data_IF_581481866916
#
_entry.id   IF_581481866916
#
_cell.length_a   1.000
_cell.length_b   1.000
_cell.length_c   1.000
_cell.angle_alpha   90.00
_cell.angle_beta   90.00
_cell.angle_gamma   90.00
#
_symmetry.space_group_name_H-M   'P 1'
#
loop_
_entity.id
_entity.type
_entity.pdbx_description
1 polymer ?
#
# COMPACT_ATOMS: atom_id res chain seq x y z
N UNK A 1 33.16 -27.41 19.55
CA UNK A 1 31.59 -27.68 19.23
C UNK A 1 30.78 -26.51 20.12
N UNK A 2 30.50 -25.44 19.36
CA UNK A 2 29.91 -24.25 20.11
C UNK A 2 28.60 -25.10 20.57
N UNK A 3 28.58 -24.92 22.09
CA UNK A 3 27.53 -25.62 22.81
C UNK A 3 26.23 -24.45 22.09
N UNK A 4 25.06 -25.11 21.76
CA UNK A 4 23.66 -24.54 21.64
C UNK A 4 23.27 -23.43 23.02
N UNK A 5 22.89 -22.65 22.92
CA UNK A 5 22.42 -21.42 23.92
C UNK A 5 21.08 -21.79 24.03
N UNK A 6 20.84 -22.48 24.48
CA UNK A 6 18.78 -22.60 24.61
C UNK A 6 18.42 -21.80 26.00
N UNK A 7 17.41 -20.83 25.46
CA UNK A 7 16.67 -20.24 26.89
C UNK A 7 15.27 -20.45 26.66
N UNK A 8 14.69 -20.29 27.89
CA UNK A 8 12.89 -20.96 28.52
C UNK A 8 12.08 -19.28 28.33
N UNK A 9 11.13 -19.78 27.57
CA UNK A 9 10.45 -18.65 27.12
C UNK A 9 9.99 -17.71 28.48
N UNK A 10 9.64 -18.73 29.44
CA UNK A 10 9.75 -18.18 30.84
C UNK A 10 10.24 -17.39 31.14
N UNK A 11 11.41 -17.06 30.99
CA UNK A 11 12.65 -16.09 31.17
C UNK A 11 12.08 -14.98 30.57
N UNK A 12 11.49 -14.98 29.20
CA UNK A 12 11.25 -13.46 28.12
C UNK A 12 10.27 -12.85 28.72
N UNK A 13 10.45 -11.29 28.91
CA UNK A 13 9.54 -11.00 29.14
C UNK A 13 8.51 -10.28 28.33
N UNK A 14 7.58 -10.52 28.43
CA UNK A 14 6.67 -10.41 27.47
C UNK A 14 6.66 -8.41 27.06
N UNK A 15 6.65 -7.96 25.57
CA UNK A 15 6.37 -6.61 25.11
C UNK A 15 5.50 -6.67 24.41
N UNK A 16 4.49 -5.62 24.48
CA UNK A 16 3.74 -5.11 23.20
C UNK A 16 4.58 -4.55 22.52
N UNK A 17 3.60 -4.70 20.78
CA UNK A 17 4.19 -4.44 20.27
C UNK A 17 3.99 -2.51 19.88
N UNK A 18 5.08 -1.94 20.08
CA UNK A 18 5.07 -0.62 19.72
C UNK A 18 4.70 0.42 18.51
N UNK A 19 3.96 1.20 17.84
CA UNK A 19 3.19 1.25 16.58
C UNK A 19 3.97 3.07 16.30
N UNK A 20 4.78 3.39 15.42
CA UNK A 20 4.72 4.61 14.83
C UNK A 20 3.36 4.99 14.19
N UNK A 21 2.79 4.06 13.74
CA UNK A 21 1.32 4.26 13.32
C UNK A 21 0.27 2.93 12.95
N UNK A 22 -0.47 2.71 13.85
CA UNK A 22 -1.25 1.66 13.61
C UNK A 22 -2.78 2.00 13.27
N UNK A 23 -2.78 0.75 12.05
CA UNK A 23 -2.02 -0.44 12.47
C UNK A 23 -1.02 -0.84 11.07
N UNK A 24 -0.48 0.08 10.75
CA UNK A 24 0.16 0.13 9.15
C UNK A 24 2.05 0.44 9.93
N UNK A 25 2.65 0.94 10.36
CA UNK A 25 3.97 0.68 10.67
C UNK A 25 3.95 0.66 12.02
N UNK A 26 4.67 -0.45 12.32
CA UNK A 26 5.29 -0.93 13.81
C UNK A 26 6.50 -0.24 14.07
N UNK A 27 6.71 0.02 15.07
CA UNK A 27 8.14 0.67 15.39
C UNK A 27 9.12 -1.01 15.36
N UNK A 28 10.44 -0.75 15.67
CA UNK A 28 11.45 -1.53 15.60
C UNK A 28 11.46 -2.82 14.59
N UNK A 29 10.71 -2.92 13.42
CA UNK A 29 10.26 -3.56 12.50
C UNK A 29 10.32 -3.09 10.93
N UNK A 30 10.39 -3.62 9.98
CA UNK A 30 10.44 -3.63 8.64
C UNK A 30 9.22 -3.69 8.11
N UNK A 31 8.38 -1.97 7.65
CA UNK A 31 7.30 -1.87 6.75
C UNK A 31 8.20 -1.60 5.25
N UNK A 32 7.23 -1.95 4.74
CA UNK A 32 7.25 -1.78 2.71
C UNK A 32 6.17 -1.70 2.61
N UNK A 33 6.81 -0.26 1.39
CA UNK A 33 5.69 0.73 0.86
C UNK A 33 5.97 0.25 -0.76
N UNK A 34 5.20 0.31 -1.32
CA UNK A 34 5.24 -1.11 -3.01
C UNK A 34 4.14 -0.08 -4.15
N UNK A 35 4.32 -0.18 -5.10
CA UNK A 35 3.50 0.54 -6.34
C UNK A 35 4.15 0.41 -7.40
N UNK A 36 3.06 1.03 -8.54
CA UNK A 36 3.56 0.73 -9.85
C UNK A 36 4.31 2.16 -9.86
N UNK A 37 5.22 2.01 -10.76
CA UNK A 37 6.01 3.85 -10.98
C UNK A 37 5.00 4.63 -11.33
N UNK A 38 5.11 5.95 -10.40
CA UNK A 38 4.40 7.31 -11.03
C UNK A 38 2.89 6.91 -9.61
N UNK A 39 2.60 6.10 -8.94
CA UNK A 39 1.64 5.77 -8.08
C UNK A 39 2.15 7.28 -6.36
N UNK A 40 3.27 6.99 -6.51
CA UNK A 40 3.52 8.72 -5.54
C UNK A 40 3.72 8.19 -4.59
N UNK A 41 4.71 7.02 -4.25
CA UNK A 41 5.60 6.24 -3.22
C UNK A 41 6.17 7.22 -2.63
N UNK A 42 7.08 8.12 -3.53
CA UNK A 42 8.42 8.85 -2.42
C UNK A 42 7.04 9.78 -1.99
N UNK A 43 6.48 10.79 -2.80
CA UNK A 43 5.59 11.85 -1.78
C UNK A 43 4.59 11.36 -0.54
N UNK A 44 4.29 10.32 -1.11
CA UNK A 44 3.73 9.45 0.24
C UNK A 44 4.52 9.29 1.62
N UNK A 45 5.47 8.87 1.26
CA UNK A 45 7.23 9.25 2.46
C UNK A 45 7.28 10.71 2.71
N UNK A 46 7.75 11.56 2.01
CA UNK A 46 8.10 12.96 2.38
C UNK A 46 6.53 13.31 2.98
N UNK A 47 5.51 13.21 2.78
CA UNK A 47 4.28 13.43 3.50
C UNK A 47 4.43 12.95 4.83
N UNK A 48 4.57 11.49 4.84
CA UNK A 48 4.95 11.19 6.22
C UNK A 48 6.01 12.07 7.60
N UNK A 49 6.61 12.16 6.85
CA UNK A 49 7.90 12.71 7.20
C UNK A 49 7.27 13.69 8.04
N UNK A 50 6.88 14.81 7.10
CA UNK A 50 6.18 15.87 7.48
C UNK A 50 5.33 16.13 8.72
N UNK A 51 4.42 14.79 8.45
CA UNK A 51 3.77 14.56 9.67
C UNK A 51 4.40 14.43 11.21
N UNK A 52 5.46 13.51 11.17
CA UNK A 52 6.18 13.20 12.03
C UNK A 52 6.85 14.13 12.87
N UNK A 53 8.05 14.47 11.63
CA UNK A 53 8.59 15.77 12.29
C UNK A 53 8.03 16.94 13.07
N UNK A 54 6.63 17.37 12.80
CA UNK A 54 5.59 18.01 13.44
C UNK A 54 4.57 17.75 14.45
N UNK A 55 4.87 16.24 15.03
CA UNK A 55 4.11 15.39 15.70
C UNK A 55 2.16 15.87 15.15
N UNK A 56 2.08 15.80 14.35
CA UNK A 56 0.84 15.95 13.37
C UNK A 56 -0.12 14.39 13.44
N UNK A 57 -1.32 14.53 13.32
CA UNK A 57 -2.02 13.08 13.48
C UNK A 57 -1.64 12.53 11.84
N UNK A 58 -1.57 11.16 12.09
CA UNK A 58 -1.40 10.51 10.54
C UNK A 58 -2.97 10.86 9.86
N UNK A 59 -2.75 10.37 8.68
CA UNK A 59 -3.88 10.45 7.88
C UNK A 59 -5.19 10.00 8.09
N UNK A 60 -5.37 9.16 8.85
CA UNK A 60 -6.46 8.38 9.62
C UNK A 60 -6.95 9.06 11.27
N UNK A 61 -6.24 9.86 11.60
CA UNK A 61 -6.02 10.72 13.03
C UNK A 61 -5.65 10.04 13.72
N UNK A 62 -4.71 9.07 13.77
CA UNK A 62 -3.44 8.47 14.51
C UNK A 62 -2.66 9.70 14.98
N UNK A 63 -3.03 9.30 16.63
CA UNK A 63 -2.33 10.37 17.11
C UNK A 63 -0.61 10.22 17.37
N UNK A 64 0.22 11.19 16.61
CA UNK A 64 2.38 11.08 16.78
C UNK A 64 2.13 11.69 18.16
N UNK A 65 2.84 11.07 19.74
CA UNK A 65 2.86 11.56 20.29
C UNK A 65 3.70 12.39 21.10
N UNK A 66 4.89 13.02 20.20
CA UNK A 66 5.68 13.94 19.95
C UNK A 66 6.50 13.73 18.53
N UNK A 67 6.80 15.60 18.14
CA UNK A 67 7.86 15.15 17.06
C UNK A 67 8.75 14.37 16.67
N UNK A 68 9.05 13.69 15.71
CA UNK A 68 10.47 12.27 15.76
C UNK A 68 11.47 13.21 14.71
N UNK A 69 12.80 12.82 14.86
CA UNK A 69 13.69 13.22 13.76
C UNK A 69 13.22 11.84 12.93
N UNK A 70 13.24 11.87 11.60
CA UNK A 70 13.07 10.82 10.55
C UNK A 70 14.94 11.30 9.47
N UNK A 71 15.44 9.95 9.05
CA UNK A 71 16.38 9.93 8.87
C UNK A 71 15.61 9.19 6.84
N UNK A 72 16.30 10.17 6.16
CA UNK A 72 15.45 9.69 4.49
C UNK A 72 16.80 9.79 3.71
N UNK A 73 16.83 8.67 3.26
CA UNK A 73 17.85 8.30 2.57
C UNK A 73 17.23 7.96 1.20
N UNK A 74 17.84 8.75 -0.05
CA UNK A 74 17.54 8.53 -1.53
C UNK A 74 18.47 8.63 -2.56
N UNK A 75 18.52 7.62 -3.62
CA UNK A 75 19.32 7.60 -4.01
C UNK A 75 18.72 8.16 -5.91
N UNK A 76 18.16 8.38 -5.99
CA UNK A 76 17.63 8.46 -7.36
C UNK A 76 17.30 9.76 -7.90
N UNK A 77 16.83 11.04 -6.04
CA UNK A 77 16.32 12.57 -6.28
C UNK A 77 17.57 12.66 -5.44
N UNK A 78 18.44 14.04 -6.42
CA UNK A 78 18.98 14.95 -5.32
C UNK A 78 18.54 15.41 -4.22
N UNK A 79 19.47 15.61 -3.48
CA UNK A 79 18.30 16.13 -1.48
C UNK A 79 18.37 17.40 -2.03
N UNK A 80 19.29 18.63 -2.28
CA UNK A 80 19.30 19.93 -2.64
C UNK A 80 18.40 20.92 -3.71
N UNK A 81 17.81 19.84 -4.69
CA UNK A 81 17.09 20.24 -5.82
C UNK A 81 15.80 19.66 -5.76
N UNK A 82 15.54 18.54 -5.81
CA UNK A 82 14.60 17.40 -5.36
C UNK A 82 13.73 17.32 -4.28
N UNK A 83 14.73 16.42 -2.75
CA UNK A 83 13.78 16.19 -2.04
C UNK A 83 13.71 17.18 -0.90
N UNK A 84 14.60 18.04 -0.92
CA UNK A 84 14.22 19.05 0.07
C UNK A 84 13.20 20.16 -0.22
N UNK A 85 13.49 20.36 -1.46
CA UNK A 85 11.75 21.36 -2.23
C UNK A 85 10.91 20.47 -2.08
N UNK A 86 10.69 19.60 -1.60
CA UNK A 86 9.56 18.66 -1.67
C UNK A 86 8.80 18.26 0.03
N UNK A 87 10.35 18.39 0.66
CA UNK A 87 9.76 18.56 2.01
C UNK A 87 9.11 19.71 2.50
N UNK A 88 10.10 21.05 2.34
CA UNK A 88 9.39 22.12 2.33
C UNK A 88 8.18 22.45 2.05
N UNK A 89 7.36 21.84 0.59
CA UNK A 89 6.11 22.01 -0.15
C UNK A 89 5.50 21.00 0.71
N UNK A 90 5.56 19.63 1.28
CA UNK A 90 5.06 18.63 2.50
C UNK A 90 4.93 19.66 3.60
N UNK A 91 5.86 20.52 4.10
CA UNK A 91 5.45 21.50 5.27
C UNK A 91 6.42 20.47 6.06
N UNK A 92 7.31 19.99 6.48
CA UNK A 92 8.13 19.03 6.97
C UNK A 92 8.95 19.49 7.72
N UNK A 93 9.20 19.77 9.20
CA UNK A 93 10.51 20.58 10.05
C UNK A 93 11.83 19.84 9.45
N UNK A 94 12.34 21.01 8.17
CA UNK A 94 13.72 20.22 8.17
C UNK A 94 15.12 20.29 9.07
N UNK A 95 14.15 20.29 9.73
CA UNK A 95 15.67 20.37 11.35
C UNK A 95 15.59 19.20 11.87
N UNK A 96 14.70 18.33 11.30
CA UNK A 96 14.56 17.36 12.33
C UNK A 96 14.16 16.02 11.12
N UNK A 97 14.98 16.44 9.45
CA UNK A 97 15.36 15.38 8.45
C UNK A 97 16.51 15.69 8.08
N UNK A 98 17.19 13.95 8.75
CA UNK A 98 18.48 13.91 8.11
C UNK A 98 18.70 12.84 6.81
N UNK A 99 19.72 12.86 6.81
CA UNK A 99 20.34 11.65 5.20
C UNK A 99 21.55 11.36 5.92
N UNK A 100 21.97 10.19 5.68
CA UNK A 100 23.61 9.99 5.34
C UNK A 100 24.16 9.99 4.33
N UNK A 101 25.58 10.89 4.60
CA UNK A 101 26.55 11.11 3.69
C UNK A 101 27.24 10.04 3.12
N UNK A 102 26.86 10.08 1.90
CA UNK A 102 27.46 8.88 0.72
C UNK A 102 28.36 8.72 -0.22
N UNK A 103 28.99 10.64 -0.32
CA UNK A 103 29.55 10.88 -1.54
C UNK A 103 30.69 10.15 -1.97
N UNK A 104 31.44 10.07 -0.88
CA UNK A 104 32.51 9.00 -0.95
C UNK A 104 32.78 7.45 -0.97
N UNK A 105 31.56 6.91 -0.21
CA UNK A 105 31.56 5.56 0.06
C UNK A 105 30.00 5.00 -0.02
N UNK A 106 29.61 4.58 -1.86
CA UNK A 106 28.26 4.58 -1.31
C UNK A 106 27.33 3.57 -0.39
N UNK A 107 26.60 3.79 0.40
CA UNK A 107 25.82 3.04 1.39
C UNK A 107 24.71 2.00 1.02
N UNK A 108 25.45 1.12 1.76
CA UNK A 108 24.32 -0.02 1.95
C UNK A 108 23.55 -0.42 2.38
N UNK A 109 22.48 -1.63 2.84
CA UNK A 109 21.18 -1.74 3.65
C UNK A 109 22.47 -2.90 5.15
N UNK A 110 23.33 -2.91 4.30
CA UNK A 110 24.45 -3.65 5.19
C UNK A 110 25.12 -2.87 6.42
N UNK A 111 25.46 -1.65 5.83
CA UNK A 111 25.95 -0.42 6.09
C UNK A 111 26.29 0.06 7.78
N UNK A 112 26.83 0.18 8.56
CA UNK A 112 27.00 0.13 9.80
C UNK A 112 26.72 1.60 9.83
N UNK A 113 26.80 2.74 9.26
CA UNK A 113 26.54 3.90 9.24
C UNK A 113 24.99 4.30 9.37
N UNK A 114 24.25 3.39 8.82
CA UNK A 114 22.68 3.41 9.32
C UNK A 114 22.56 3.02 10.93
N UNK A 115 23.20 2.18 11.52
CA UNK A 115 22.70 2.33 12.84
C UNK A 115 23.44 3.16 14.04
N UNK A 116 25.08 3.51 13.28
CA UNK A 116 25.08 4.86 13.66
C UNK A 116 24.80 6.42 13.98
N UNK A 117 24.08 6.41 12.51
CA UNK A 117 23.10 7.60 12.50
C UNK A 117 21.87 7.62 12.95
N UNK A 118 21.18 6.57 12.92
CA UNK A 118 19.94 6.28 13.77
C UNK A 118 20.33 6.85 15.26
N UNK A 119 21.13 6.38 16.13
CA UNK A 119 21.62 6.08 17.40
C UNK A 119 22.27 8.01 17.39
N UNK A 120 22.68 8.18 17.13
CA UNK A 120 23.51 10.25 16.95
C UNK A 120 22.67 10.74 16.57
N UNK A 121 21.54 10.93 15.91
CA UNK A 121 20.20 11.78 15.78
C UNK A 121 19.03 11.20 16.30
N UNK A 122 18.78 10.20 17.24
CA UNK A 122 18.09 9.72 17.64
C UNK A 122 16.49 9.66 17.10
N UNK A 123 17.02 9.24 15.68
CA UNK A 123 15.57 8.83 14.67
C UNK A 123 15.03 7.95 15.12
N UNK A 124 13.35 8.27 14.83
CA UNK A 124 12.15 7.55 15.15
C UNK A 124 11.74 6.62 13.80
N UNK A 125 12.33 7.44 12.53
CA UNK A 125 11.93 6.28 11.32
C UNK A 125 13.46 6.39 10.42
N UNK A 126 13.46 5.48 9.96
CA UNK A 126 14.02 5.76 8.86
C UNK A 126 13.87 5.00 7.31
N UNK A 127 13.81 5.78 6.18
CA UNK A 127 13.82 5.97 5.41
C UNK A 127 14.12 5.29 3.93
N UNK A 128 13.89 4.56 3.28
CA UNK A 128 15.33 4.10 2.32
C UNK A 128 14.15 4.03 0.53
N UNK A 129 14.55 5.10 0.02
CA UNK A 129 13.72 5.21 -1.35
C UNK A 129 14.87 5.19 -3.01
N UNK A 130 14.44 4.94 -3.27
CA UNK A 130 14.25 2.89 -3.98
C UNK A 130 15.16 2.15 -2.99
N UNK A 131 14.52 1.03 -2.11
CA UNK A 131 15.70 -0.25 -1.78
C UNK A 131 16.33 -0.57 -2.64
N UNK A 132 15.86 -0.57 -4.00
CA UNK A 132 17.73 -1.32 -5.11
C UNK A 132 18.41 -0.61 -4.88
N UNK A 133 18.46 0.42 -4.58
CA UNK A 133 19.29 1.38 -4.82
C UNK A 133 20.62 1.04 -3.91
N UNK A 134 20.00 0.50 -2.71
CA UNK A 134 20.59 0.33 -1.40
C UNK A 134 21.41 -0.70 -1.30
N UNK A 135 21.50 -1.97 -2.06
CA UNK A 135 21.18 -3.15 -2.47
C UNK A 135 22.64 -3.45 -2.44
N UNK A 136 23.76 -4.03 -1.91
CA UNK A 136 25.05 -4.74 -2.09
C UNK A 136 25.43 -5.14 -3.63
N UNK A 137 26.08 -4.72 -4.21
CA UNK A 137 26.37 -5.03 -6.18
C UNK A 137 26.81 -6.25 -6.36
N UNK A 138 27.24 -7.33 -5.04
CA UNK A 138 27.71 -8.35 -5.28
C UNK A 138 26.19 -9.54 -4.60
N UNK A 139 25.02 -8.58 -4.93
CA UNK A 139 23.71 -9.47 -4.14
C UNK A 139 22.97 -8.91 -5.51
N UNK A 140 22.58 -10.64 -5.60
CA UNK A 140 21.53 -10.91 -6.79
C UNK A 140 20.11 -10.90 -5.77
N UNK A 141 19.67 -9.55 -6.64
CA UNK A 141 18.08 -9.54 -5.66
C UNK A 141 17.01 -10.51 -5.89
N UNK A 142 17.52 -11.46 -6.44
CA UNK A 142 16.58 -12.41 -7.11
C UNK A 142 17.61 -13.80 -6.39
N UNK A 143 17.96 -13.75 -5.58
CA UNK A 143 19.09 -14.86 -4.64
C UNK A 143 17.97 -14.55 -3.19
N UNK A 144 17.14 -15.10 -2.93
CA UNK A 144 16.55 -15.34 -1.18
C UNK A 144 17.35 -15.72 -0.77
N UNK A 145 18.31 -16.70 -0.49
CA UNK A 145 19.21 -17.16 0.48
C UNK A 145 19.82 -15.31 0.80
N UNK A 146 20.88 -14.33 0.26
CA UNK A 146 21.35 -13.06 -0.12
C UNK A 146 20.40 -12.57 0.52
N UNK A 147 19.85 -12.20 0.13
CA UNK A 147 18.65 -11.02 -0.18
C UNK A 147 18.03 -11.04 1.51
N UNK A 148 18.02 -12.35 1.98
CA UNK A 148 17.70 -12.11 3.63
C UNK A 148 18.69 -12.12 4.33
N UNK A 149 19.62 -12.19 4.21
CA UNK A 149 20.98 -12.13 4.98
C UNK A 149 21.04 -10.59 5.54
N UNK A 150 21.10 -9.48 4.10
CA UNK A 150 20.50 -8.21 3.67
C UNK A 150 19.77 -7.69 5.20
N UNK A 151 18.49 -8.36 5.03
CA UNK A 151 17.46 -8.03 5.39
C UNK A 151 17.37 -8.17 6.66
N UNK A 152 18.18 -9.30 7.02
CA UNK A 152 18.26 -9.63 8.57
C UNK A 152 19.00 -8.27 9.43
N UNK A 153 19.84 -8.16 8.96
CA UNK A 153 20.93 -6.93 8.93
C UNK A 153 20.28 -6.01 9.38
N UNK A 154 19.21 -5.05 8.95
CA UNK A 154 18.59 -4.40 8.66
C UNK A 154 17.66 -4.44 9.42
N UNK A 155 16.80 -5.58 9.77
CA UNK A 155 15.83 -5.82 10.84
C UNK A 155 16.55 -5.55 12.57
N UNK A 156 17.55 -6.19 12.32
CA UNK A 156 18.43 -6.12 13.42
C UNK A 156 18.72 -4.94 14.13
N UNK A 157 18.97 -3.75 13.12
CA UNK A 157 19.37 -2.81 13.53
C UNK A 157 18.12 -1.88 14.14
N UNK A 158 16.95 -2.70 13.35
CA UNK A 158 15.81 -1.59 13.65
C UNK A 158 14.85 -1.85 14.75
N UNK A 159 15.35 -2.95 15.22
CA UNK A 159 15.16 -3.82 16.73
C UNK A 159 15.94 -3.29 17.68
N UNK A 160 17.27 -3.18 17.39
CA UNK A 160 18.33 -2.49 18.24
C UNK A 160 18.38 -1.30 18.89
N UNK A 161 17.95 -0.19 17.25
CA UNK A 161 17.91 0.89 17.69
C UNK A 161 15.91 1.48 18.35
N UNK A 162 15.14 0.89 18.21
CA UNK A 162 13.69 0.99 17.92
C UNK A 162 13.06 1.78 17.33
N UNK A 163 13.82 1.93 15.83
CA UNK A 163 13.88 2.27 14.88
C UNK A 163 12.57 2.23 14.25
N UNK A 164 11.65 2.60 13.34
CA UNK A 164 10.54 2.06 12.17
C UNK A 164 11.56 2.20 10.95
N UNK A 165 11.88 1.30 10.07
CA UNK A 165 12.11 1.23 8.88
C UNK A 165 11.41 0.65 7.89
N UNK A 166 11.18 1.71 6.98
CA UNK A 166 10.57 1.98 6.08
C UNK A 166 11.18 2.17 4.60
N UNK A 167 10.81 0.86 3.87
CA UNK A 167 11.59 0.44 2.28
C UNK A 167 10.73 0.34 1.32
N UNK A 168 10.79 1.63 0.58
CA UNK A 168 10.10 1.97 -0.98
C UNK A 168 10.82 1.12 -1.81
N UNK A 169 9.82 0.22 -2.73
CA UNK A 169 9.97 -0.57 -3.62
C UNK A 169 9.03 -0.43 -5.28
N UNK A 170 9.65 -0.72 -6.11
CA UNK A 170 9.12 -0.36 -7.35
C UNK A 170 8.55 -2.13 -7.48
N UNK A 171 7.36 -2.31 -8.35
CA UNK A 171 6.92 -3.05 -8.63
C UNK A 171 7.61 -3.63 -9.82
N UNK A 172 7.67 -5.16 -9.92
CA UNK A 172 8.02 -5.55 -11.44
C UNK A 172 7.10 -5.50 -12.12
N UNK A 173 7.09 -5.35 -13.44
CA UNK A 173 6.39 -5.18 -14.45
C UNK A 173 5.36 -6.57 -15.01
N UNK A 174 5.55 -7.82 -14.72
CA UNK A 174 5.32 -8.81 -14.39
C UNK A 174 3.78 -9.19 -14.01
N UNK A 175 2.50 -8.74 -14.49
CA UNK A 175 1.74 -8.86 -13.71
C UNK A 175 1.09 -10.42 -13.46
N UNK A 176 1.46 -11.59 -13.81
CA UNK A 176 1.19 -13.02 -13.61
C UNK A 176 1.27 -13.09 -11.82
N UNK A 177 1.92 -12.25 -11.22
CA UNK A 177 2.24 -12.21 -9.92
C UNK A 177 1.15 -12.07 -8.86
N UNK A 178 1.00 -12.69 -7.97
CA UNK A 178 0.31 -12.22 -6.88
C UNK A 178 0.53 -10.44 -6.21
N UNK A 179 -0.38 -9.69 -6.28
CA UNK A 179 0.28 -7.76 -5.72
C UNK A 179 1.48 -8.19 -4.67
N UNK A 180 1.53 -9.09 -3.46
CA UNK A 180 2.14 -9.54 -2.39
C UNK A 180 3.79 -9.38 -2.89
N UNK A 181 3.97 -10.17 -4.36
CA UNK A 181 4.86 -10.52 -4.51
C UNK A 181 5.17 -9.74 -5.89
N UNK A 182 5.15 -9.26 -6.38
CA UNK A 182 4.81 -8.27 -7.55
C UNK A 182 5.94 -6.91 -7.08
N UNK A 183 6.40 -6.55 -6.04
CA UNK A 183 6.83 -5.27 -5.62
C UNK A 183 8.25 -6.72 -5.20
N UNK A 184 9.22 -5.29 -5.46
CA UNK A 184 10.40 -5.79 -4.88
C UNK A 184 11.60 -7.09 -5.60
N UNK A 185 11.26 -7.67 -6.15
CA UNK A 185 12.31 -8.75 -7.04
C UNK A 185 12.17 -9.73 -6.67
N UNK A 186 11.98 -10.02 -5.06
CA UNK A 186 12.20 -11.06 -3.96
C UNK A 186 11.06 -11.35 -3.27
N UNK A 187 10.76 -12.17 -3.21
CA UNK A 187 9.62 -13.07 -2.06
C UNK A 187 10.46 -12.46 -0.31
N UNK A 188 11.53 -12.45 -0.81
CA UNK A 188 12.00 -12.93 1.01
C UNK A 188 11.96 -11.18 1.06
N UNK A 189 11.59 -10.00 0.48
CA UNK A 189 11.49 -8.71 1.18
C UNK A 189 10.30 -9.02 1.86
N UNK A 190 9.41 -8.99 0.74
CA UNK A 190 8.15 -9.28 1.59
C UNK A 190 8.00 -10.04 2.84
N UNK A 191 8.91 -11.59 3.31
CA UNK A 191 8.85 -12.23 3.85
C UNK A 191 9.34 -11.84 5.35
N UNK A 192 10.16 -10.62 5.53
CA UNK A 192 11.14 -10.27 6.18
C UNK A 192 10.05 -8.89 6.52
N UNK A 193 9.42 -8.20 5.84
CA UNK A 193 8.56 -7.19 6.33
C UNK A 193 7.40 -7.71 7.18
N UNK A 194 7.41 -6.98 8.51
CA UNK A 194 5.73 -6.93 9.45
C UNK A 194 4.87 -6.63 8.56
N UNK A 195 4.71 -5.46 7.90
CA UNK A 195 4.01 -4.46 7.25
C UNK A 195 3.79 -4.85 5.73
N UNK A 196 3.13 -5.01 4.52
CA UNK A 196 3.96 -4.38 2.93
C UNK A 196 2.13 -3.38 3.01
N UNK A 197 2.65 -2.58 2.54
CA UNK A 197 1.69 -1.30 1.94
C UNK A 197 1.92 -0.93 0.68
N UNK A 198 0.67 -1.58 0.02
CA UNK A 198 0.58 -1.42 -1.54
C UNK A 198 -0.17 0.47 -1.51
N UNK A 199 0.56 1.40 -2.83
CA UNK A 199 0.21 2.52 -3.41
C UNK A 199 -0.50 1.89 -4.31
N UNK A 200 -2.07 2.01 -5.08
CA UNK A 200 -2.67 1.93 -5.91
C UNK A 200 -3.73 3.35 -6.59
N UNK A 201 -3.43 3.51 -7.55
CA UNK A 201 -4.86 4.25 -8.71
C UNK A 201 -6.03 3.62 -8.44
N UNK A 202 -6.82 4.41 -8.20
CA UNK A 202 -8.25 4.23 -8.59
C UNK A 202 -8.86 3.73 -10.28
N UNK A 203 -9.29 3.03 -10.39
CA UNK A 203 -9.90 2.83 -11.91
C UNK A 203 -11.13 3.92 -12.49
N UNK A 204 -11.48 4.26 -11.90
CA UNK A 204 -12.63 5.07 -12.02
C UNK A 204 -12.55 6.65 -11.59
N UNK A 205 -11.66 6.77 -10.93
CA UNK A 205 -10.97 8.26 -10.25
C UNK A 205 -9.59 8.21 -9.98
N UNK A 206 -9.09 8.73 -11.64
CA UNK A 206 -7.45 8.08 -11.30
C UNK A 206 -6.85 9.28 -10.55
N UNK A 207 -7.54 10.52 -10.28
CA UNK A 207 -6.72 11.19 -9.58
C UNK A 207 -6.98 10.90 -8.16
N UNK A 208 -7.58 9.67 -7.17
CA UNK A 208 -7.99 9.00 -6.12
C UNK A 208 -6.62 8.22 -6.22
N UNK A 209 -5.77 7.88 -5.14
CA UNK A 209 -4.97 6.63 -4.88
C UNK A 209 -5.16 6.44 -3.29
N UNK A 210 -5.16 5.06 -3.33
CA UNK A 210 -4.91 4.59 -1.74
C UNK A 210 -3.76 3.76 -1.89
N UNK A 211 -3.55 3.83 -0.22
CA UNK A 211 -2.09 3.14 0.13
C UNK A 211 -3.06 2.06 1.27
N UNK A 212 -2.69 0.95 0.97
CA UNK A 212 -3.84 -0.41 1.65
C UNK A 212 -2.84 -1.37 2.24
N UNK A 213 -3.09 -1.85 3.27
CA UNK A 213 -2.21 -3.23 3.51
C UNK A 213 -2.65 -4.13 2.50
N UNK A 214 -1.45 -5.20 2.06
CA UNK A 214 -1.41 -6.69 1.61
C UNK A 214 -0.73 -7.36 2.51
N UNK A 215 -0.39 -6.80 3.84
CA UNK A 215 0.61 -8.30 4.71
C UNK A 215 0.48 -7.19 5.87
N UNK A 216 0.10 -7.63 6.81
CA UNK A 216 0.01 -7.09 8.36
C UNK A 216 0.41 -9.21 9.12
N UNK A 217 1.57 -8.26 9.84
CA UNK A 217 1.96 -9.74 10.52
C UNK A 217 1.98 -9.59 11.88
N UNK A 218 1.47 -8.20 12.75
CA UNK A 218 1.10 -8.03 13.82
C UNK A 218 0.05 -7.25 14.54
N UNK A 219 -0.71 -6.82 13.22
CA UNK A 219 -2.46 -6.60 13.95
C UNK A 219 -3.60 -7.10 12.89
N UNK A 220 -4.70 -6.70 13.21
CA UNK A 220 -5.40 -7.10 11.57
C UNK A 220 -5.25 -5.91 10.90
N UNK A 221 -5.77 -6.56 9.41
CA UNK A 221 -5.14 -5.78 8.35
C UNK A 221 -6.07 -4.12 8.58
N UNK A 222 -5.77 -2.89 8.69
CA UNK A 222 -6.03 -1.43 8.69
C UNK A 222 -7.30 -1.57 7.34
N UNK A 223 -8.07 0.09 7.01
CA UNK A 223 -8.61 0.33 6.35
C UNK A 223 -7.35 0.98 4.99
N UNK A 224 -8.33 1.11 4.40
CA UNK A 224 -7.41 1.79 2.72
C UNK A 224 -7.37 3.36 3.02
N UNK A 225 -6.30 3.92 3.03
CA UNK A 225 -5.95 5.40 3.42
C UNK A 225 -6.25 5.91 2.13
N UNK A 226 -7.14 6.92 1.44
CA UNK A 226 -7.15 7.67 0.37
C UNK A 226 -6.54 8.95 0.46
N UNK A 227 -6.34 9.13 -0.82
CA UNK A 227 -5.30 10.69 -1.12
C UNK A 227 -5.36 10.64 -2.93
N UNK A 228 -5.30 12.05 -2.73
CA UNK A 228 -5.09 13.11 -4.08
C UNK A 228 -3.27 13.76 -4.19
N UNK A 229 -2.86 14.30 -4.94
CA UNK A 229 -2.09 14.71 -5.65
C UNK A 229 -2.92 16.53 -5.55
N UNK A 230 -2.21 17.53 -4.57
CA UNK A 230 -1.99 19.21 -4.80
C UNK A 230 -2.01 19.62 -5.85
N UNK A 231 -2.90 20.43 -6.49
CA UNK A 231 -1.94 20.87 -7.64
C UNK A 231 -0.69 22.08 -7.05
N UNK A 232 0.10 22.05 -7.37
CA UNK A 232 1.51 22.88 -7.15
C UNK A 232 2.31 21.73 -5.93
N UNK A 233 1.76 20.41 -5.81
CA UNK A 233 2.80 19.47 -5.39
C UNK A 233 1.96 19.05 -3.73
N UNK A 234 2.58 18.20 -3.22
CA UNK A 234 1.99 17.62 -1.78
C UNK A 234 0.80 16.68 -2.10
N UNK A 235 0.25 16.13 -1.26
CA UNK A 235 -0.69 15.29 -0.69
C UNK A 235 -1.78 16.08 0.04
N UNK A 236 -3.34 15.40 -0.35
CA UNK A 236 -4.42 15.86 0.05
C UNK A 236 -4.81 14.76 0.82
N UNK A 237 -4.68 14.43 1.90
CA UNK A 237 -5.57 13.15 2.72
C UNK A 237 -7.29 12.93 2.82
N UNK A 238 -8.07 12.26 2.26
CA UNK A 238 -9.36 12.06 2.50
C UNK A 238 -9.46 10.55 3.55
N UNK A 239 -8.97 10.44 4.33
CA UNK A 239 -8.84 9.69 5.69
C UNK A 239 -9.16 8.21 5.15
N UNK A 240 -9.52 7.47 6.16
CA UNK A 240 -10.04 6.28 6.10
C UNK A 240 -11.26 5.88 4.72
N UNK A 241 -10.68 4.96 4.12
CA UNK A 241 -11.98 4.37 3.02
C UNK A 241 -12.14 3.02 3.08
N UNK A 242 -13.23 2.91 3.53
CA UNK A 242 -14.32 1.12 3.03
C UNK A 242 -14.04 0.77 1.94
N UNK A 243 -12.60 0.75 0.97
CA UNK A 243 -12.39 -0.08 0.00
C UNK A 243 -12.14 -1.56 -0.46
N UNK A 244 -12.58 -2.62 -0.87
CA UNK A 244 -13.19 -4.09 -0.93
C UNK A 244 -12.05 -4.22 -1.90
N UNK A 245 -10.84 -4.21 -0.94
CA UNK A 245 -9.24 -4.73 -1.70
C UNK A 245 -9.37 -5.56 -2.83
N UNK A 246 -10.26 -6.58 -3.22
CA UNK A 246 -10.66 -7.49 -4.62
C UNK A 246 -10.23 -6.64 -5.06
N UNK A 247 -10.71 -4.80 -5.33
CA UNK A 247 -11.03 -4.09 -6.41
C UNK A 247 -9.33 -3.70 -7.06
N UNK A 248 -8.54 -3.86 -6.30
CA UNK A 248 -7.08 -3.64 -6.53
C UNK A 248 -6.05 -4.48 -7.26
N UNK A 249 -6.89 -6.38 -7.15
CA UNK A 249 -5.95 -6.90 -8.04
C UNK A 249 -6.59 -7.23 -9.64
N UNK A 250 -5.38 -6.85 -10.16
CA UNK A 250 -5.60 -6.34 -11.83
C UNK A 250 -6.46 -6.94 -12.73
N UNK A 251 -6.16 -8.24 -12.50
CA UNK A 251 -7.58 -9.23 -13.29
C UNK A 251 -9.22 -8.92 -12.67
N UNK A 252 -9.16 -9.26 -11.20
CA UNK A 252 -10.22 -9.22 -10.45
C UNK A 252 -10.53 -7.61 -10.22
N UNK A 253 -10.20 -6.47 -10.25
CA UNK A 253 -10.41 -4.88 -10.51
C UNK A 253 -11.32 -5.28 -12.05
N UNK A 254 -10.93 -5.71 -13.33
CA UNK A 254 -11.15 -5.01 -14.63
C UNK A 254 -12.99 -6.26 -14.76
N UNK A 255 -12.87 -7.09 -13.71
CA UNK A 255 -14.06 -8.07 -13.39
C UNK A 255 -14.92 -7.29 -12.58
N UNK A 256 -14.54 -6.85 -11.57
CA UNK A 256 -15.45 -5.94 -10.41
C UNK A 256 -16.20 -4.76 -10.64
N UNK A 257 -15.01 -4.00 -11.59
CA UNK A 257 -15.49 -2.77 -12.07
C UNK A 257 -17.11 -3.17 -13.37
N UNK A 258 -16.28 -4.24 -13.65
CA UNK A 258 -17.40 -4.53 -15.07
C UNK A 258 -18.96 -5.23 -14.44
N UNK A 259 -18.76 -5.84 -13.30
CA UNK A 259 -19.78 -6.27 -12.54
C UNK A 259 -20.56 -5.20 -11.85
N UNK A 260 -19.89 -4.01 -11.17
CA UNK A 260 -20.37 -3.05 -10.38
C UNK A 260 -21.40 -2.33 -11.33
N UNK A 261 -20.59 -1.92 -12.34
CA UNK A 261 -21.37 -0.99 -13.96
C UNK A 261 -22.49 -1.56 -14.37
N UNK A 262 -22.41 -3.22 -14.65
CA UNK A 262 -23.67 -3.95 -14.94
C UNK A 262 -24.54 -3.98 -13.56
N UNK A 263 -24.17 -4.26 -12.79
CA UNK A 263 -25.01 -4.07 -11.39
C UNK A 263 -26.08 -2.96 -11.20
N UNK A 264 -24.88 -1.28 -11.81
CA UNK A 264 -25.63 -0.63 -11.64
C UNK A 264 -26.90 -0.06 -12.73
N UNK A 265 -26.44 -0.82 -13.70
CA UNK A 265 -26.85 -0.19 -14.80
C UNK A 265 -28.07 -1.39 -15.03
N UNK A 266 -28.51 -2.78 -14.76
CA UNK A 266 -29.59 -3.46 -14.61
C UNK A 266 -30.70 -3.04 -13.44
N UNK A 267 -29.95 -2.39 -12.91
CA UNK A 267 -30.62 -1.83 -11.63
C UNK A 267 -31.61 -0.76 -12.51
N UNK A 268 -30.98 0.23 -13.42
CA UNK A 268 -31.66 1.26 -14.15
C UNK A 268 -32.81 0.65 -14.86
N UNK A 269 -32.38 -0.20 -15.77
CA UNK A 269 -32.97 -0.78 -17.11
C UNK A 269 -34.31 -1.39 -16.13
N UNK A 270 -34.12 -2.15 -14.91
CA UNK A 270 -35.15 -2.30 -14.34
C UNK A 270 -35.60 -1.73 -13.60
N UNK A 271 -35.55 -0.79 -12.77
CA UNK A 271 -36.17 0.06 -11.96
C UNK A 271 -37.95 0.48 -12.10
N UNK A 272 -37.87 0.74 -13.74
CA UNK A 272 -39.58 0.72 -13.85
C UNK A 272 -40.23 -0.45 -14.38
N UNK A 273 -39.58 -1.69 -14.13
CA UNK A 273 -40.51 -2.93 -14.40
C UNK A 273 -39.65 -3.99 -15.43
N UNK A 274 -40.48 -4.78 -15.89
CA UNK A 274 -39.64 -6.11 -16.52
C UNK A 274 -39.32 -5.64 -17.85
N UNK A 275 -38.30 -6.06 -18.43
CA UNK A 275 -37.76 -5.78 -19.89
C UNK A 275 -36.51 -7.00 -20.65
N UNK A 276 -37.42 -6.70 -21.65
CA UNK A 276 -36.81 -7.99 -22.62
C UNK A 276 -35.07 -8.04 -22.04
N UNK A 277 -34.97 -9.58 -22.39
CA UNK A 277 -33.42 -9.85 -21.92
C UNK A 277 -32.39 -9.60 -22.85
N UNK A 278 -32.89 -9.83 -24.68
CA UNK A 278 -32.09 -9.36 -25.19
C UNK A 278 -31.80 -7.81 -25.37
N UNK A 279 -32.57 -6.48 -24.80
CA UNK A 279 -32.68 -5.12 -25.19
C UNK A 279 -31.51 -5.06 -23.84
N UNK A 280 -31.60 -5.80 -22.21
CA UNK A 280 -30.47 -5.47 -22.05
C UNK A 280 -29.32 -6.30 -21.84
N UNK A 281 -28.70 -7.08 -22.80
CA UNK A 281 -27.51 -7.52 -23.40
C UNK A 281 -27.41 -6.58 -24.10
N UNK A 282 -27.93 -5.98 -25.33
CA UNK A 282 -27.16 -4.94 -26.09
C UNK A 282 -26.80 -3.97 -25.58
N UNK A 283 -27.84 -3.45 -24.28
CA UNK A 283 -26.98 -2.14 -23.69
C UNK A 283 -25.79 -2.23 -23.25
N UNK A 284 -25.90 -3.53 -22.27
CA UNK A 284 -24.71 -3.83 -21.48
C UNK A 284 -23.39 -4.31 -22.85
N UNK A 285 -23.97 -4.88 -23.28
CA UNK A 285 -22.68 -4.82 -24.36
C UNK A 285 -22.08 -3.76 -25.00
N UNK A 286 -23.39 -2.74 -25.46
CA UNK A 286 -22.76 -1.64 -25.83
C UNK A 286 -21.84 -1.03 -24.62
N UNK A 287 -21.91 -1.13 -23.79
CA UNK A 287 -20.79 0.14 -22.81
C UNK A 287 -19.68 -1.34 -21.91
N UNK A 288 -19.11 -2.11 -22.98
CA UNK A 288 -18.27 -3.08 -23.01
C UNK A 288 -17.96 -4.50 -21.99
N UNK A 289 -19.32 -4.49 -21.57
CA UNK A 289 -20.05 -5.79 -20.88
C UNK A 289 -20.41 -6.89 -21.29
N UNK A 290 -19.56 -7.68 -21.33
CA UNK A 290 -19.36 -9.63 -21.89
C UNK A 290 -20.75 -10.15 -21.27
N UNK A 291 -21.35 -10.94 -22.20
CA UNK A 291 -22.24 -11.81 -21.64
C UNK A 291 -22.50 -12.92 -19.89
N UNK A 292 -21.26 -13.04 -20.24
CA UNK A 292 -20.77 -14.16 -18.97
C UNK A 292 -20.92 -13.11 -17.44
N UNK A 293 -20.15 -11.90 -17.79
CA UNK A 293 -20.72 -10.83 -16.52
C UNK A 293 -21.77 -10.64 -16.24
N UNK A 294 -22.51 -10.42 -17.38
CA UNK A 294 -24.37 -10.02 -17.41
C UNK A 294 -24.94 -11.26 -16.16
N UNK A 295 -24.55 -12.58 -17.28
CA UNK A 295 -25.63 -13.30 -16.41
C UNK A 295 -25.00 -13.76 -14.81
N UNK A 296 -23.81 -13.49 -14.41
CA UNK A 296 -23.28 -13.65 -12.99
C UNK A 296 -23.63 -12.55 -12.27
N UNK A 297 -23.68 -11.40 -12.69
CA UNK A 297 -24.79 -10.05 -11.92
C UNK A 297 -26.13 -10.55 -11.65
N UNK A 298 -26.59 -11.31 -12.64
CA UNK A 298 -28.32 -11.59 -12.63
C UNK A 298 -28.51 -12.46 -11.44
N UNK A 299 -27.69 -13.56 -11.90
CA UNK A 299 -27.48 -14.63 -10.37
C UNK A 299 -27.33 -13.62 -9.00
N UNK A 300 -26.28 -12.67 -8.78
CA UNK A 300 -25.93 -12.30 -7.68
C UNK A 300 -27.17 -11.30 -7.15
N UNK A 301 -27.82 -10.79 -8.13
CA UNK A 301 -28.58 -9.62 -7.74
C UNK A 301 -30.20 -10.77 -7.49
N UNK A 302 -29.96 -12.09 -8.12
CA UNK A 302 -31.29 -12.44 -7.89
C UNK A 302 -32.19 -12.33 -8.86
N UNK A 303 -32.13 -11.38 -10.04
CA UNK A 303 -32.83 -11.12 -11.20
C UNK A 303 -33.68 -12.35 -11.74
N UNK A 304 -35.02 -12.04 -11.63
CA UNK A 304 -36.44 -13.05 -11.56
C UNK A 304 -36.11 -12.92 -13.51
N UNK A 305 -35.86 -14.23 -14.27
CA UNK A 305 -36.43 -14.47 -15.90
C UNK A 305 -37.44 -15.25 -15.78
N UNK A 306 -38.26 -14.67 -16.80
CA UNK A 306 -39.48 -15.71 -17.15
C UNK A 306 -39.59 -15.45 -18.59
N UNK A 307 -40.65 -15.86 -18.93
CA UNK A 307 -40.83 -15.92 -20.75
C UNK A 307 -42.44 -15.78 -20.85
N UNK A 308 -42.20 -14.58 -22.17
CA UNK A 308 -43.75 -14.34 -22.28
C UNK A 308 -43.86 -14.34 -23.39
N UNK A 309 -44.51 -15.08 -24.17
CA UNK A 309 -44.59 -15.23 -25.29
C UNK A 309 -43.17 -16.02 -26.42
N UNK A 310 -42.49 -15.35 -27.28
CA UNK A 310 -41.97 -15.55 -27.79
C UNK A 310 -39.82 -15.41 -27.12
N UNK A 311 -40.26 -14.68 -26.06
CA UNK A 311 -39.30 -13.32 -25.61
C UNK A 311 -38.77 -14.06 -23.87
N UNK A 312 -37.81 -13.78 -23.49
CA UNK A 312 -37.83 -13.87 -22.01
C UNK A 312 -37.52 -12.27 -21.86
N UNK A 313 -37.93 -12.17 -20.59
CA UNK A 313 -38.17 -10.63 -19.65
C UNK A 313 -36.86 -11.36 -18.28
N UNK A 314 -36.61 -9.98 -17.69
CA UNK A 314 -35.98 -9.88 -16.68
C UNK A 314 -36.98 -8.69 -15.47
N UNK A 315 -36.96 -9.02 -14.33
CA UNK A 315 -37.38 -8.25 -13.34
C UNK A 315 -36.58 -8.26 -12.14
N UNK A 316 -36.41 -7.08 -11.42
CA UNK A 316 -35.94 -7.06 -9.93
C UNK A 316 -37.43 -8.50 -8.99
N UNK A 317 -36.03 -8.89 -8.31
CA UNK A 317 -37.07 -9.21 -7.18
C UNK A 317 -37.89 -8.50 -6.66
N UNK A 318 -39.39 -8.74 -5.70
CA UNK A 318 -40.57 -8.34 -5.29
C UNK A 318 -39.29 -7.84 -3.67
N UNK A 319 -39.11 -6.91 -3.30
CA UNK A 319 -38.69 -6.49 -2.17
C UNK A 319 -37.20 -5.84 -1.84
N UNK A 320 -37.04 -5.59 -3.38
CA UNK A 320 -35.34 -4.76 -3.24
C UNK A 320 -35.78 -2.73 -3.00
N UNK A 321 -35.17 -2.51 -1.71
CA UNK A 321 -35.82 -1.24 -1.42
C UNK A 321 -34.39 -0.61 -2.05
N UNK A 322 -34.87 0.33 -3.09
CA UNK A 322 -33.62 1.03 -3.65
C UNK A 322 -33.70 2.17 -2.92
N UNK A 323 -32.00 2.02 -1.60
CA UNK A 323 -31.99 3.22 -1.29
C UNK A 323 -30.99 3.77 -1.94
N UNK A 324 -32.28 5.22 -2.23
CA UNK A 324 -31.46 6.32 -3.01
C UNK A 324 -31.13 7.29 -1.76
N UNK A 325 -29.70 7.86 -2.24
CA UNK A 325 -28.58 8.84 -1.70
C UNK A 325 -27.84 8.95 -2.07
#
# INVERSE_FOLDING_TARGET
MENAVCDYSTNIKAKPVEWLWYPYIPFDKITVIQGDPGEGKSTVALNLVSLLTRGMPMPDGYPISEPCVAIHQCAEDGMADTIKPRLVQAGADCEKVAYIIDDDIILTLEDGRIESSIRETGARVFIVDPIQAFIPSDIDMQSATKMRSVLRKLASTAEQTQCAVILIGHMNKDRSAKNLYRGLGSIDIAAIARSVLMIARDAEQPEIRYMYPVKSSLAPEGPAIAFSFRVGGGIEWHGQYGVNLSTFDSETSIKTSKQVKARAELIRLLEHGARPAREIFNTLSGLGIGSRTVEKVKHDMQIVAYRSGKCWFWKLPQGTEIKGG
#
